data_IF_951607323977
#
_entry.id   IF_951607323977
#
_cell.length_a   1.000
_cell.length_b   1.000
_cell.length_c   1.000
_cell.angle_alpha   90.00
_cell.angle_beta   90.00
_cell.angle_gamma   90.00
#
_symmetry.space_group_name_H-M   'P 1'
#
loop_
_entity.id
_entity.type
_entity.pdbx_description
1 polymer ?
#
# COMPACT_ATOMS: atom_id res chain seq x y z
N UNK A 1 -25.03 -16.91 15.56
CA UNK A 1 -23.51 -15.64 15.11
C UNK A 1 -23.43 -15.16 13.99
N UNK A 2 -23.70 -14.09 13.47
CA UNK A 2 -24.27 -13.80 12.48
C UNK A 2 -23.15 -12.84 12.51
N UNK A 3 -21.52 -13.05 11.73
CA UNK A 3 -20.82 -12.59 10.95
C UNK A 3 -20.96 -11.79 10.23
N UNK A 4 -20.84 -10.01 10.32
CA UNK A 4 -21.03 -9.51 9.34
C UNK A 4 -19.73 -8.73 9.02
N UNK A 5 -19.54 -10.29 8.46
CA UNK A 5 -18.06 -9.61 6.99
C UNK A 5 -17.93 -8.10 6.28
N UNK A 6 -18.01 -7.44 6.41
CA UNK A 6 -17.82 -6.11 5.61
C UNK A 6 -16.58 -5.98 4.37
N UNK A 7 -17.20 -6.06 3.41
CA UNK A 7 -15.89 -6.19 2.43
C UNK A 7 -15.71 -4.70 2.08
N UNK A 8 -14.61 -4.70 3.22
CA UNK A 8 -13.69 -3.56 2.55
C UNK A 8 -13.44 -3.33 1.04
N UNK A 9 -14.12 -2.63 0.16
CA UNK A 9 -13.69 -2.48 -1.00
C UNK A 9 -13.03 -1.04 -0.51
N UNK A 10 -11.75 -1.29 -1.18
CA UNK A 10 -10.48 -0.02 -0.90
C UNK A 10 -11.23 1.08 -2.44
N UNK A 11 -12.59 1.89 -2.12
CA UNK A 11 -13.11 2.89 -3.23
C UNK A 11 -11.68 3.89 -3.80
N UNK A 12 -11.08 3.56 -4.24
CA UNK A 12 -10.52 4.30 -5.05
C UNK A 12 -11.77 5.34 -5.96
N UNK A 13 -12.64 6.19 -5.57
CA UNK A 13 -13.34 7.32 -6.04
C UNK A 13 -12.34 8.16 -7.04
N UNK A 14 -12.72 7.57 -8.28
CA UNK A 14 -12.28 8.22 -10.13
C UNK A 14 -13.43 9.25 -9.58
N UNK A 15 -13.09 10.32 -9.12
CA UNK A 15 -13.84 11.67 -9.41
C UNK A 15 -13.22 12.29 -10.95
N UNK A 16 -13.68 12.01 -11.79
CA UNK A 16 -13.83 12.99 -13.21
C UNK A 16 -13.80 14.32 -12.78
N UNK A 17 -12.67 15.21 -12.54
CA UNK A 17 -12.85 16.61 -12.32
C UNK A 17 -13.18 17.09 -13.54
N UNK A 18 -14.86 17.86 -13.70
CA UNK A 18 -15.51 19.20 -15.11
C UNK A 18 -14.19 19.93 -14.00
N UNK A 19 -13.56 20.97 -14.74
CA UNK A 19 -12.94 21.90 -14.22
C UNK A 19 -14.62 23.25 -13.99
N UNK A 20 -14.89 23.93 -12.71
CA UNK A 20 -15.32 25.17 -13.01
C UNK A 20 -14.57 26.45 -13.30
N UNK A 21 -15.48 26.67 -14.16
CA UNK A 21 -15.21 27.90 -14.58
C UNK A 21 -14.76 29.44 -12.96
N UNK A 22 -14.25 30.22 -13.66
CA UNK A 22 -13.97 31.16 -12.18
C UNK A 22 -15.36 32.28 -12.19
N UNK A 23 -16.13 32.25 -10.87
CA UNK A 23 -17.08 33.39 -11.04
C UNK A 23 -16.20 34.40 -10.13
N UNK A 24 -16.09 35.42 -10.34
CA UNK A 24 -15.97 37.06 -8.98
C UNK A 24 -16.90 36.66 -8.09
N UNK A 25 -16.51 36.88 -7.44
CA UNK A 25 -17.50 36.85 -6.21
C UNK A 25 -16.78 37.59 -5.00
N UNK A 26 -17.51 39.45 -5.01
CA UNK A 26 -17.30 40.09 -3.93
C UNK A 26 -17.58 39.86 -2.78
N UNK A 27 -16.46 39.76 -2.03
CA UNK A 27 -16.65 39.81 -0.37
C UNK A 27 -17.44 40.66 0.44
N UNK A 28 -18.56 39.87 0.79
CA UNK A 28 -20.00 41.00 1.99
C UNK A 28 -19.42 40.37 3.28
N UNK A 29 -18.77 41.47 3.84
CA UNK A 29 -18.14 41.31 5.74
C UNK A 29 -19.30 40.76 6.18
N UNK A 30 -19.31 39.91 6.70
CA UNK A 30 -20.56 39.58 8.17
C UNK A 30 -20.09 39.79 8.88
N UNK A 31 -20.76 40.51 10.08
CA UNK A 31 -20.71 40.70 11.68
C UNK A 31 -20.93 39.53 12.49
N UNK A 32 -19.39 39.63 13.13
CA UNK A 32 -19.26 38.23 14.50
C UNK A 32 -20.82 37.71 14.99
N UNK A 33 -21.16 36.56 15.14
CA UNK A 33 -22.42 35.74 15.87
C UNK A 33 -21.77 36.02 17.26
N UNK A 34 -22.61 36.24 18.28
CA UNK A 34 -21.69 35.91 19.60
C UNK A 34 -22.85 34.86 20.59
N UNK A 35 -21.63 33.59 20.43
CA UNK A 35 -22.36 32.31 20.86
C UNK A 35 -21.90 31.90 22.11
N UNK A 36 -23.33 32.18 22.69
CA UNK A 36 -23.57 32.17 24.08
C UNK A 36 -22.61 30.19 24.65
N UNK A 37 -21.65 30.11 25.18
CA UNK A 37 -20.90 28.61 25.85
C UNK A 37 -21.89 28.60 26.76
N UNK A 38 -23.28 26.79 25.96
CA UNK A 38 -23.35 26.24 27.07
C UNK A 38 -22.63 25.34 27.15
N UNK A 39 -22.59 24.69 28.88
CA UNK A 39 -21.27 23.94 29.06
C UNK A 39 -22.21 22.43 28.98
N UNK A 40 -20.88 21.92 27.94
CA UNK A 40 -21.42 20.53 27.24
C UNK A 40 -21.37 19.33 28.36
N UNK A 41 -22.91 18.85 28.52
CA UNK A 41 -23.29 17.30 28.96
C UNK A 41 -22.23 16.57 28.43
N UNK A 42 -21.75 15.93 29.70
CA UNK A 42 -20.73 14.70 29.52
C UNK A 42 -21.93 13.45 28.73
N UNK A 43 -21.10 12.48 27.56
CA UNK A 43 -21.83 11.80 27.39
C UNK A 43 -21.30 10.18 28.02
N UNK A 44 -22.12 9.63 29.10
CA UNK A 44 -21.05 8.13 29.55
C UNK A 44 -21.76 7.25 28.26
N UNK A 45 -20.88 7.45 27.61
CA UNK A 45 -20.77 5.86 26.95
C UNK A 45 -19.58 5.07 27.50
N UNK A 46 -20.08 4.02 27.49
CA UNK A 46 -19.07 2.42 28.01
C UNK A 46 -18.75 2.03 26.73
N UNK A 47 -18.03 2.20 26.30
CA UNK A 47 -17.26 2.00 24.70
C UNK A 47 -16.50 0.29 25.13
N UNK A 48 -17.04 -0.48 24.51
CA UNK A 48 -16.57 -1.92 24.96
C UNK A 48 -15.75 -2.07 23.60
N UNK A 49 -14.03 -2.27 23.74
CA UNK A 49 -13.18 -2.71 23.06
C UNK A 49 -13.76 -4.05 22.22
N UNK A 50 -14.02 -4.53 20.98
CA UNK A 50 -13.60 -6.05 20.44
C UNK A 50 -12.37 -5.90 19.89
N UNK A 51 -11.47 -6.47 20.78
CA UNK A 51 -10.01 -7.06 20.07
C UNK A 51 -10.20 -8.21 19.71
N UNK A 52 -9.66 -8.10 18.33
CA UNK A 52 -9.48 -9.64 17.68
C UNK A 52 -8.06 -9.79 17.53
N UNK A 53 -7.04 -10.70 17.39
CA UNK A 53 -5.94 -11.37 17.05
C UNK A 53 -5.81 -12.56 16.64
N UNK A 54 -5.50 -12.65 15.93
CA UNK A 54 -5.33 -13.67 14.63
C UNK A 54 -4.29 -13.87 14.38
N UNK A 55 -3.27 -14.98 13.80
CA UNK A 55 -2.02 -15.22 12.91
C UNK A 55 -2.51 -15.79 11.83
N UNK A 56 -2.78 -15.57 10.69
CA UNK A 56 -2.47 -15.96 9.37
C UNK A 56 -0.74 -16.27 8.88
N UNK A 57 -0.44 -17.69 9.04
CA UNK A 57 0.60 -18.35 8.36
C UNK A 57 0.40 -18.68 7.17
N UNK A 58 2.33 -18.07 6.26
CA UNK A 58 2.36 -18.39 4.92
C UNK A 58 1.55 -17.55 3.91
N UNK A 59 1.32 -16.54 3.86
CA UNK A 59 0.27 -16.02 3.52
C UNK A 59 0.58 -15.49 2.07
N UNK A 60 2.10 -15.13 1.63
CA UNK A 60 2.40 -14.54 0.46
C UNK A 60 3.21 -15.30 -0.31
N UNK A 61 2.86 -15.36 -1.76
CA UNK A 61 2.97 -16.64 -2.94
C UNK A 61 3.54 -15.68 -3.80
N UNK A 62 4.74 -16.29 -4.22
CA UNK A 62 5.10 -15.95 -5.30
C UNK A 62 4.68 -17.19 -6.43
N UNK A 63 4.25 -16.36 -8.16
CA UNK A 63 3.77 -16.85 -8.89
C UNK A 63 4.72 -16.58 -10.15
N UNK A 64 4.90 -17.55 -11.19
CA UNK A 64 5.41 -17.28 -12.22
C UNK A 64 4.27 -18.35 -13.64
N UNK A 65 4.44 -17.26 -14.39
CA UNK A 65 3.16 -17.78 -15.44
C UNK A 65 3.24 -16.87 -17.04
N UNK A 66 1.75 -16.79 -16.97
CA UNK A 66 1.86 -15.96 -18.26
C UNK A 66 0.74 -15.87 -18.61
N UNK A 67 0.05 -14.35 -18.90
CA UNK A 67 -1.52 -14.01 -19.51
C UNK A 67 -1.30 -13.38 -20.82
N UNK A 68 -2.11 -13.99 -21.88
CA UNK A 68 -1.88 -14.22 -23.15
C UNK A 68 -0.66 -14.60 -23.96
N UNK A 69 -0.36 -15.34 -22.99
CA UNK A 69 1.23 -15.68 -23.75
C UNK A 69 2.11 -14.99 -23.26
N UNK A 70 2.36 -13.76 -22.57
CA UNK A 70 3.29 -13.17 -22.46
C UNK A 70 3.29 -13.67 -20.90
N UNK A 71 4.83 -14.00 -20.12
CA UNK A 71 5.75 -14.37 -19.33
C UNK A 71 4.96 -13.16 -18.10
N UNK A 72 5.05 -13.95 -17.32
CA UNK A 72 4.34 -12.70 -16.43
C UNK A 72 4.73 -13.06 -14.53
N UNK A 73 5.40 -12.32 -13.56
CA UNK A 73 4.90 -12.65 -12.35
C UNK A 73 4.18 -11.96 -11.40
N UNK A 74 4.02 -13.12 -10.30
CA UNK A 74 3.25 -12.33 -9.54
C UNK A 74 3.20 -12.32 -8.28
N UNK A 75 3.40 -11.56 -6.73
CA UNK A 75 3.06 -11.59 -5.69
C UNK A 75 2.07 -11.44 -5.32
N UNK A 76 1.16 -12.63 -4.57
CA UNK A 76 -0.29 -12.76 -3.98
C UNK A 76 0.10 -12.83 -2.41
N UNK A 77 -0.79 -11.98 -1.65
CA UNK A 77 -1.37 -12.06 -0.32
C UNK A 77 -2.40 -12.78 -0.18
N UNK A 78 -2.92 -14.33 -0.08
CA UNK A 78 -4.08 -15.55 -0.81
C UNK A 78 -4.92 -15.23 1.40
N UNK A 79 -5.56 -14.51 1.79
CA UNK A 79 -5.91 -14.76 2.56
C UNK A 79 -7.27 -15.81 2.47
N UNK A 80 -8.15 -15.63 3.70
CA UNK A 80 -9.66 -17.11 3.78
C UNK A 80 -10.83 -16.18 2.83
N UNK A 81 -10.52 -14.97 2.26
CA UNK A 81 -11.45 -14.47 1.49
C UNK A 81 -11.30 -13.21 0.40
N UNK A 82 -9.85 -12.75 1.10
CA UNK A 82 -9.03 -11.69 0.28
C UNK A 82 -8.16 -12.56 -0.53
N UNK A 83 -8.00 -11.86 -1.38
CA UNK A 83 -6.36 -11.73 -2.40
C UNK A 83 -5.96 -10.73 -2.81
N UNK A 84 -5.00 -10.09 -2.33
CA UNK A 84 -4.23 -9.01 -3.14
C UNK A 84 -2.48 -9.05 -3.79
N UNK A 85 -2.10 -8.19 -3.78
CA UNK A 85 -1.04 -8.02 -4.57
C UNK A 85 -0.76 -7.42 -5.78
N UNK A 86 0.17 -8.03 -6.65
CA UNK A 86 0.46 -7.35 -7.87
C UNK A 86 1.23 -8.48 -9.00
N UNK A 87 0.99 -7.76 -10.13
CA UNK A 87 2.03 -8.76 -11.14
C UNK A 87 2.30 -7.83 -12.10
N UNK A 88 3.67 -8.45 -12.89
CA UNK A 88 3.87 -7.82 -14.02
C UNK A 88 4.63 -8.23 -15.05
N UNK A 89 4.80 -7.91 -15.89
CA UNK A 89 5.34 -8.67 -17.36
C UNK A 89 6.33 -8.28 -17.17
N UNK A 90 7.24 -9.39 -17.93
CA UNK A 90 8.34 -9.73 -17.98
C UNK A 90 9.24 -8.51 -18.97
N UNK A 91 8.83 -8.11 -19.48
CA UNK A 91 9.18 -7.28 -20.72
C UNK A 91 9.05 -5.85 -20.34
N UNK A 92 8.15 -5.58 -19.70
CA UNK A 92 7.71 -4.26 -19.14
C UNK A 92 8.48 -3.98 -17.81
N UNK A 93 8.33 -4.76 -17.17
CA UNK A 93 8.26 -4.65 -15.40
C UNK A 93 7.73 -4.00 -14.59
N UNK A 94 6.59 -3.19 -14.86
CA UNK A 94 6.11 -2.44 -14.21
C UNK A 94 5.25 -3.24 -13.57
N UNK A 95 4.82 -2.75 -12.03
CA UNK A 95 3.77 -3.15 -11.84
C UNK A 95 2.36 -3.11 -11.56
N UNK A 96 1.03 -4.29 -11.71
CA UNK A 96 -0.16 -3.51 -11.80
C UNK A 96 -0.33 -4.07 -10.64
N UNK A 97 -1.09 -3.31 -10.06
CA UNK A 97 -1.57 -3.82 -8.35
C UNK A 97 -3.42 -4.31 -8.64
N UNK A 98 -3.15 -5.59 -7.71
CA UNK A 98 -4.10 -6.47 -7.76
C UNK A 98 -4.93 -6.43 -6.35
N UNK A 99 -6.27 -6.70 -6.66
CA UNK A 99 -7.49 -6.64 -5.12
C UNK A 99 -8.32 -7.38 -5.59
N UNK A 100 -8.62 -7.93 -4.80
CA UNK A 100 -10.46 -9.04 -5.07
C UNK A 100 -10.26 -10.49 -3.68
N UNK A 101 -11.17 -10.97 -4.69
CA UNK A 101 -11.81 -12.08 -2.79
C UNK A 101 -11.53 -13.20 -3.84
N UNK A 102 -11.26 -14.27 -2.98
CA UNK A 102 -11.25 -15.67 -2.35
C UNK A 102 -12.84 -16.33 -2.30
N UNK A 103 -13.65 -16.90 -2.79
CA UNK A 103 -14.68 -17.50 -2.59
C UNK A 103 -14.59 -18.84 -2.17
N UNK A 104 -15.56 -19.58 -1.87
CA UNK A 104 -15.58 -20.43 -0.82
C UNK A 104 -15.10 -21.94 -1.82
N UNK A 105 -14.86 -21.75 -2.81
CA UNK A 105 -14.66 -22.94 -4.07
C UNK A 105 -13.67 -22.73 -4.48
N UNK A 106 -12.61 -21.86 -3.98
CA UNK A 106 -11.32 -21.43 -4.18
C UNK A 106 -11.27 -20.40 -5.89
N UNK A 107 -11.98 -20.08 -6.51
CA UNK A 107 -12.59 -18.89 -7.51
C UNK A 107 -11.99 -17.66 -7.06
N UNK A 108 -11.41 -17.19 -7.71
CA UNK A 108 -10.80 -16.22 -7.27
C UNK A 108 -10.96 -14.24 -8.36
N UNK A 109 -11.73 -13.28 -7.68
CA UNK A 109 -11.83 -12.47 -8.78
C UNK A 109 -10.88 -11.60 -7.99
N UNK A 110 -9.78 -10.97 -9.43
CA UNK A 110 -8.48 -9.73 -8.77
C UNK A 110 -8.80 -8.91 -9.64
N UNK A 111 -9.55 -7.83 -9.41
CA UNK A 111 -9.46 -6.65 -10.16
C UNK A 111 -7.77 -5.70 -10.23
N UNK A 112 -7.40 -5.48 -11.23
CA UNK A 112 -6.39 -4.48 -11.77
C UNK A 112 -6.71 -3.05 -11.50
N UNK A 113 -5.50 -2.47 -10.71
CA UNK A 113 -5.66 -1.02 -10.88
C UNK A 113 -4.05 -0.81 -11.57
N UNK A 114 -4.49 0.10 -12.44
CA UNK A 114 -3.24 0.67 -13.34
C UNK A 114 -3.55 2.77 -13.47
N UNK A 115 -2.60 2.97 -12.23
CA UNK A 115 -3.15 4.97 -12.40
C UNK A 115 -3.34 5.36 -13.72
N UNK A 116 -2.48 5.05 -14.22
CA UNK A 116 -2.16 5.39 -15.61
C UNK A 116 -2.84 5.42 -16.90
N UNK A 117 -3.67 4.23 -17.59
CA UNK A 117 -4.08 3.66 -18.64
C UNK A 117 -5.83 3.83 -18.51
N UNK A 118 -6.10 3.89 -17.37
CA UNK A 118 -8.01 3.57 -17.53
C UNK A 118 -7.69 2.00 -17.86
N UNK A 119 -6.95 1.31 -17.74
CA UNK A 119 -7.80 0.11 -18.54
C UNK A 119 -7.81 -0.49 -17.28
N UNK A 120 -8.95 -1.23 -16.63
CA UNK A 120 -9.10 -2.18 -15.66
C UNK A 120 -9.34 -3.54 -16.28
N UNK A 121 -8.51 -4.65 -15.90
CA UNK A 121 -9.25 -6.05 -15.97
C UNK A 121 -9.42 -6.57 -14.94
N UNK A 122 -10.15 -7.71 -15.47
CA UNK A 122 -10.12 -8.74 -13.79
C UNK A 122 -9.36 -9.40 -14.46
N UNK A 123 -8.74 -10.54 -13.17
CA UNK A 123 -8.13 -12.21 -13.24
C UNK A 123 -9.16 -12.86 -12.72
N UNK A 124 -9.99 -13.40 -14.05
CA UNK A 124 -11.32 -14.28 -12.90
C UNK A 124 -10.72 -15.81 -13.43
N UNK A 125 -10.30 -16.74 -12.23
CA UNK A 125 -10.02 -18.17 -11.93
C UNK A 125 -9.89 -18.96 -10.56
N UNK A 126 -9.17 -19.65 -10.81
CA UNK A 126 -9.38 -21.01 -9.76
C UNK A 126 -8.03 -21.23 -8.93
N UNK A 127 -7.95 -21.36 -7.71
CA UNK A 127 -6.09 -21.51 -7.25
C UNK A 127 -6.49 -23.15 -6.94
N UNK A 128 -5.87 -23.71 -7.43
CA UNK A 128 -5.62 -25.04 -7.43
C UNK A 128 -4.73 -25.36 -6.53
N UNK A 129 -5.10 -26.71 -5.71
CA UNK A 129 -4.56 -27.17 -4.42
C UNK A 129 -3.09 -27.70 -4.95
N UNK A 130 -2.45 -27.80 -6.22
CA UNK A 130 -1.48 -27.98 -6.59
C UNK A 130 -0.28 -26.81 -6.86
N UNK A 131 -1.38 -25.33 -6.24
CA UNK A 131 -0.57 -24.24 -6.55
C UNK A 131 -0.31 -23.57 -8.11
N UNK A 132 -1.72 -24.18 -8.93
CA UNK A 132 -2.08 -23.51 -10.12
C UNK A 132 -2.70 -22.33 -9.81
N UNK A 133 -2.79 -21.33 -10.47
CA UNK A 133 -3.54 -20.19 -10.32
C UNK A 133 -4.18 -20.26 -12.03
N UNK A 134 -5.03 -20.39 -12.54
CA UNK A 134 -5.28 -20.23 -13.72
C UNK A 134 -6.91 -19.34 -14.02
N UNK A 135 -7.27 -18.91 -15.04
CA UNK A 135 -8.94 -18.62 -15.55
C UNK A 135 -8.40 -17.66 -16.81
N UNK A 136 -9.60 -16.66 -17.14
CA UNK A 136 -9.20 -15.72 -17.99
C UNK A 136 -9.15 -14.46 -17.15
N UNK A 137 -8.10 -13.11 -17.99
CA UNK A 137 -8.19 -12.18 -17.78
C UNK A 137 -9.29 -11.51 -18.56
N UNK A 138 -10.00 -10.70 -18.06
CA UNK A 138 -11.32 -10.08 -18.69
C UNK A 138 -11.39 -8.31 -18.90
N UNK A 139 -11.30 -7.70 -20.19
CA UNK A 139 -11.81 -6.60 -20.13
C UNK A 139 -12.78 -5.88 -19.58
N UNK A 140 -12.45 -4.47 -18.98
CA UNK A 140 -13.70 -4.21 -18.63
C UNK A 140 -15.13 -4.06 -18.56
N UNK A 141 -15.24 -3.78 -20.03
CA UNK A 141 -16.11 -3.97 -20.93
C UNK A 141 -16.22 -5.17 -21.42
N UNK A 142 -15.66 -6.00 -20.61
CA UNK A 142 -16.23 -7.71 -20.96
C UNK A 142 -15.79 -8.15 -22.59
N UNK A 143 -15.39 -7.25 -23.28
CA UNK A 143 -14.96 -7.79 -24.40
C UNK A 143 -14.21 -8.53 -24.91
N UNK A 144 -13.14 -8.91 -23.85
CA UNK A 144 -11.68 -9.38 -24.36
C UNK A 144 -11.60 -10.66 -23.46
N UNK A 145 -11.41 -11.66 -23.61
CA UNK A 145 -11.00 -12.76 -22.97
C UNK A 145 -9.55 -13.17 -23.18
N UNK A 146 -8.83 -13.18 -22.44
CA UNK A 146 -7.78 -13.56 -22.35
C UNK A 146 -6.89 -14.64 -21.65
N UNK A 147 -6.71 -15.94 -21.47
CA UNK A 147 -6.11 -17.04 -21.29
C UNK A 147 -4.86 -17.10 -20.28
N UNK A 148 -5.11 -16.87 -18.70
CA UNK A 148 -3.83 -17.01 -18.15
C UNK A 148 -3.31 -18.42 -17.39
N UNK A 149 -2.49 -18.18 -16.99
CA UNK A 149 -1.79 -19.67 -15.96
C UNK A 149 -0.70 -18.89 -15.31
N UNK A 150 -0.51 -19.14 -14.25
CA UNK A 150 0.26 -18.95 -13.05
C UNK A 150 0.43 -19.99 -12.41
N UNK A 151 1.69 -20.40 -11.61
CA UNK A 151 2.64 -22.01 -10.53
C UNK A 151 3.18 -21.20 -9.63
N UNK A 152 2.65 -21.75 -8.74
CA UNK A 152 3.62 -21.10 -7.20
C UNK A 152 4.47 -21.63 -7.47
N UNK A 153 5.93 -20.15 -7.04
CA UNK A 153 7.24 -21.00 -7.02
C UNK A 153 7.59 -20.74 -5.47
N UNK A 154 8.38 -21.63 -4.74
CA UNK A 154 8.49 -21.48 -3.51
C UNK A 154 9.79 -20.95 -3.53
N UNK A 155 9.64 -19.85 -2.42
CA UNK A 155 11.20 -19.05 -2.32
C UNK A 155 12.16 -20.12 -1.31
N UNK A 156 12.87 -20.80 -1.79
CA UNK A 156 13.52 -21.67 -0.33
C UNK A 156 13.83 -21.02 0.93
N UNK A 157 13.18 -21.84 1.77
CA UNK A 157 13.68 -21.39 3.05
C UNK A 157 12.67 -19.97 3.64
N UNK A 158 11.98 -19.53 2.37
CA UNK A 158 11.46 -18.26 3.24
C UNK A 158 10.00 -18.64 3.01
N UNK A 159 9.16 -18.22 4.54
CA UNK A 159 8.12 -18.17 4.59
C UNK A 159 7.26 -16.99 5.19
N UNK A 160 6.09 -16.62 5.37
CA UNK A 160 5.86 -14.91 5.64
C UNK A 160 4.30 -15.52 6.55
N UNK A 161 4.13 -14.74 7.46
CA UNK A 161 3.33 -14.87 8.54
C UNK A 161 2.86 -13.28 8.74
N UNK A 162 1.78 -13.26 9.15
CA UNK A 162 0.93 -11.99 9.05
C UNK A 162 -0.45 -11.77 10.38
N UNK A 163 0.30 -11.31 11.23
CA UNK A 163 -0.57 -11.08 12.80
C UNK A 163 -1.56 -9.76 12.59
N UNK A 164 -2.63 -9.75 12.37
CA UNK A 164 -3.65 -9.39 12.09
C UNK A 164 -4.15 -8.71 13.67
N UNK A 165 -4.60 -7.02 13.57
CA UNK A 165 -5.14 -6.75 15.00
C UNK A 165 -6.05 -5.79 14.47
N UNK A 166 -7.45 -6.00 15.07
CA UNK A 166 -8.52 -5.15 14.47
C UNK A 166 -9.11 -5.21 16.12
N UNK A 167 -9.45 -3.81 15.82
CA UNK A 167 -10.71 -2.84 17.16
C UNK A 167 -11.75 -2.18 16.44
N UNK A 168 -12.50 -2.80 16.78
CA UNK A 168 -14.29 -1.64 16.41
C UNK A 168 -14.31 -1.27 17.78
N UNK A 169 -14.74 -0.32 17.94
CA UNK A 169 -15.40 0.88 18.77
C UNK A 169 -16.87 1.24 18.05
N UNK A 170 -17.55 0.01 19.03
CA UNK A 170 -19.23 0.50 18.47
C UNK A 170 -19.96 1.61 19.63
N UNK A 171 -20.29 2.45 19.22
CA UNK A 171 -20.64 3.86 19.49
C UNK A 171 -22.44 3.18 20.04
N UNK A 172 -22.49 2.52 21.75
CA UNK A 172 -23.71 1.94 21.43
C UNK A 172 -24.80 2.95 22.18
N UNK A 173 -24.84 4.39 22.22
CA UNK A 173 -25.71 5.62 22.30
C UNK A 173 -25.59 6.01 20.97
N UNK A 174 -27.33 6.12 20.39
CA UNK A 174 -27.75 7.19 19.82
C UNK A 174 -28.31 8.45 20.91
N UNK A 175 -27.75 9.06 20.74
CA UNK A 175 -28.45 10.84 21.77
C UNK A 175 -29.76 10.58 20.99
N UNK A 176 -30.34 10.07 21.78
CA UNK A 176 -32.20 10.69 21.62
C UNK A 176 -32.43 11.71 21.05
N UNK A 177 -32.48 12.49 19.87
CA UNK A 177 -32.74 13.72 19.41
C UNK A 177 -32.25 13.97 18.35
N UNK A 178 -31.91 13.98 17.63
CA UNK A 178 -31.41 14.39 16.43
C UNK A 178 -31.50 14.12 15.10
N UNK A 179 -31.95 15.10 14.21
CA UNK A 179 -32.00 14.50 12.69
C UNK A 179 -31.81 12.96 12.41
N UNK A 180 -32.50 12.68 11.27
CA UNK A 180 -32.18 11.51 10.76
C UNK A 180 -31.40 11.81 9.92
N UNK A 181 -30.48 11.14 9.68
CA UNK A 181 -29.08 11.21 8.43
C UNK A 181 -27.68 10.71 9.30
N UNK A 182 -27.27 10.79 10.50
CA UNK A 182 -25.71 10.78 11.06
C UNK A 182 -25.74 9.28 11.05
N UNK A 183 -24.95 8.43 10.36
CA UNK A 183 -24.61 7.74 10.48
C UNK A 183 -23.85 7.02 11.49
N UNK A 184 -23.87 5.27 12.21
CA UNK A 184 -23.20 5.50 13.42
C UNK A 184 -21.80 5.60 13.37
N UNK A 185 -21.15 6.39 12.98
CA UNK A 185 -19.42 6.78 13.13
C UNK A 185 -18.88 5.51 14.13
N UNK A 186 -18.65 4.29 13.48
CA UNK A 186 -17.54 3.18 14.29
C UNK A 186 -16.31 3.86 13.64
N UNK A 187 -15.69 3.78 14.60
CA UNK A 187 -13.99 4.01 14.51
C UNK A 187 -13.20 2.46 14.89
N UNK A 188 -12.63 2.47 13.47
CA UNK A 188 -11.83 1.14 13.27
C UNK A 188 -10.27 1.09 13.60
N UNK A 189 -9.32 0.75 13.87
CA UNK A 189 -8.27 0.17 14.33
C UNK A 189 -7.98 -1.44 13.49
N UNK A 190 -7.08 -0.96 12.23
CA UNK A 190 -6.62 -2.58 11.53
C UNK A 190 -4.78 -2.66 11.30
N UNK A 191 -4.51 -3.55 12.37
CA UNK A 191 -2.82 -3.55 12.00
C UNK A 191 -2.86 -4.86 11.13
N UNK A 192 -2.43 -4.98 10.14
CA UNK A 192 -1.26 -6.34 9.64
C UNK A 192 0.06 -6.18 9.45
N UNK A 193 0.70 -7.08 10.74
CA UNK A 193 1.72 -6.68 11.01
C UNK A 193 2.78 -7.96 10.58
N UNK A 194 3.62 -7.72 9.39
CA UNK A 194 4.05 -9.04 8.64
C UNK A 194 5.58 -9.39 9.98
N UNK A 195 5.57 -10.64 9.70
CA UNK A 195 7.09 -11.04 10.30
C UNK A 195 7.42 -12.45 8.89
N UNK A 196 8.96 -12.46 8.91
CA UNK A 196 9.57 -13.31 8.23
C UNK A 196 10.52 -14.34 8.45
N UNK A 197 10.01 -15.76 8.52
CA UNK A 197 11.03 -16.53 8.58
C UNK A 197 11.51 -17.34 7.45
N UNK A 198 13.39 -16.99 7.86
CA UNK A 198 14.24 -17.54 6.76
C UNK A 198 15.50 -19.08 6.97
N UNK A 199 16.12 -19.43 6.47
CA UNK A 199 16.26 -21.00 6.52
C UNK A 199 17.69 -20.59 7.61
N UNK A 200 17.79 -19.62 7.53
CA UNK A 200 18.75 -19.25 8.32
C UNK A 200 17.81 -17.79 9.41
N UNK A 201 17.86 -18.76 10.83
CA UNK A 201 16.22 -17.85 11.90
C UNK A 201 16.93 -16.20 12.34
N UNK A 202 18.61 -16.03 12.14
CA UNK A 202 19.14 -14.77 12.52
C UNK A 202 19.09 -13.81 11.50
N UNK A 203 18.99 -14.69 10.35
CA UNK A 203 18.51 -13.20 8.99
C UNK A 203 16.96 -12.71 9.07
N UNK A 204 16.19 -13.56 9.79
CA UNK A 204 14.81 -13.86 9.51
C UNK A 204 14.53 -12.73 10.49
N UNK A 205 15.26 -12.65 12.15
CA UNK A 205 15.04 -12.03 13.42
C UNK A 205 15.65 -10.56 13.08
N UNK A 206 16.72 -10.50 12.02
CA UNK A 206 17.18 -9.52 11.84
C UNK A 206 16.22 -8.43 11.11
N UNK A 207 15.83 -8.79 9.87
CA UNK A 207 14.78 -8.51 9.07
C UNK A 207 13.63 -7.56 9.85
N UNK A 208 12.74 -9.08 10.43
CA UNK A 208 12.22 -8.28 11.46
C UNK A 208 11.65 -7.24 12.60
N UNK A 209 13.84 -6.96 12.79
CA UNK A 209 13.48 -5.64 14.03
C UNK A 209 13.85 -5.18 12.97
N UNK A 210 14.16 -3.96 12.25
CA UNK A 210 14.63 -3.70 11.34
C UNK A 210 13.00 -2.68 10.29
N UNK A 211 11.73 -4.05 10.14
CA UNK A 211 10.82 -3.51 9.77
C UNK A 211 10.18 -3.37 11.13
N UNK A 212 9.87 -3.50 12.49
CA UNK A 212 9.53 -3.06 13.33
C UNK A 212 9.74 -1.65 13.72
N UNK A 213 11.97 -1.74 13.78
CA UNK A 213 11.34 -0.19 14.10
C UNK A 213 11.24 0.63 12.85
N UNK A 214 11.39 0.18 11.54
CA UNK A 214 10.78 0.99 10.32
C UNK A 214 9.41 1.51 11.00
N UNK A 215 8.12 0.52 11.09
CA UNK A 215 6.93 0.87 11.80
C UNK A 215 7.00 1.87 12.90
N UNK A 216 7.61 1.29 13.57
CA UNK A 216 7.61 2.32 14.59
C UNK A 216 7.99 4.13 14.30
N UNK A 217 9.62 3.77 13.42
CA UNK A 217 9.61 5.74 13.36
C UNK A 217 8.28 6.22 12.26
N UNK A 218 7.73 4.91 11.33
CA UNK A 218 6.44 6.10 10.70
C UNK A 218 5.44 6.24 11.26
N UNK A 219 5.08 5.55 12.51
CA UNK A 219 3.66 5.69 12.96
C UNK A 219 4.10 7.21 14.17
N UNK A 220 5.45 6.81 14.71
CA UNK A 220 5.88 8.26 15.44
C UNK A 220 5.89 9.46 14.60
N UNK A 221 6.25 9.27 13.37
CA UNK A 221 6.05 10.46 12.46
C UNK A 221 5.41 11.39 11.88
N UNK A 222 4.24 10.43 11.52
CA UNK A 222 2.77 10.72 11.42
C UNK A 222 2.12 10.46 12.32
N UNK A 223 2.20 10.02 13.62
CA UNK A 223 0.91 10.36 14.33
C UNK A 223 1.33 11.12 15.75
N UNK A 224 2.54 11.54 15.43
CA UNK A 224 3.20 12.12 16.51
C UNK A 224 3.43 11.55 18.48
N UNK A 225 3.15 10.33 18.43
CA UNK A 225 2.87 9.59 19.29
C UNK A 225 4.46 8.70 19.85
N UNK A 226 4.05 8.53 21.08
CA UNK A 226 5.56 7.97 21.67
C UNK A 226 5.75 6.84 21.37
N UNK A 227 7.11 6.39 21.83
CA UNK A 227 7.74 4.87 21.48
C UNK A 227 7.75 3.75 21.14
N UNK A 228 6.39 3.19 21.39
CA UNK A 228 5.97 1.60 21.33
C UNK A 228 4.30 1.87 20.97
N UNK A 229 3.93 0.15 20.09
CA UNK A 229 2.41 -0.37 19.75
C UNK A 229 1.30 0.53 20.45
N UNK A 230 1.91 0.08 22.33
CA UNK A 230 1.21 0.13 23.35
C UNK A 230 0.76 1.58 23.43
N UNK A 231 1.51 2.79 22.67
CA UNK A 231 1.37 4.21 22.50
C UNK A 231 0.88 4.43 21.41
N UNK A 232 0.99 3.64 20.63
CA UNK A 232 -0.45 3.92 19.22
C UNK A 232 -1.58 3.28 19.73
N UNK A 233 -1.91 2.23 20.55
CA UNK A 233 -2.75 1.93 21.32
C UNK A 233 -3.52 2.52 22.34
N UNK A 234 -2.77 3.77 22.71
CA UNK A 234 -3.12 4.73 24.14
C UNK A 234 -3.83 5.90 23.22
N UNK A 235 -3.06 6.34 22.09
CA UNK A 235 -3.03 7.16 20.97
C UNK A 235 -4.92 7.37 20.49
N UNK A 236 -4.94 6.15 19.76
CA UNK A 236 -6.54 5.73 18.98
C UNK A 236 -7.36 5.77 19.91
N UNK A 237 -7.29 5.48 21.40
CA UNK A 237 -8.02 5.49 22.37
C UNK A 237 -8.69 7.34 23.02
N UNK A 238 -7.36 7.64 22.64
CA UNK A 238 -7.20 9.07 23.51
C UNK A 238 -7.69 9.98 22.05
N UNK A 239 -7.30 9.98 21.24
CA UNK A 239 -7.57 10.99 19.97
C UNK A 239 -9.70 10.72 19.65
N UNK A 240 -10.07 9.82 20.44
CA UNK A 240 -11.59 9.70 20.13
C UNK A 240 -12.36 10.33 21.51
N UNK A 241 -11.50 10.26 22.91
CA UNK A 241 -12.41 11.01 23.53
C UNK A 241 -11.94 12.75 23.38
N UNK A 242 -11.31 13.07 22.52
CA UNK A 242 -10.92 14.43 22.04
C UNK A 242 -11.78 14.81 20.99
N UNK A 243 -12.20 14.21 19.54
CA UNK A 243 -12.45 14.51 18.56
C UNK A 243 -14.21 14.11 18.48
N UNK A 244 -14.93 13.89 19.43
CA UNK A 244 -16.29 14.37 19.48
C UNK A 244 -17.19 13.27 18.55
N UNK A 245 -17.33 12.36 18.56
CA UNK A 245 -17.74 11.35 17.66
C UNK A 245 -17.66 11.49 16.35
N UNK A 246 -16.97 11.93 15.21
CA UNK A 246 -16.41 11.36 14.16
C UNK A 246 -15.86 10.28 13.66
N UNK A 247 -16.19 9.60 12.38
CA UNK A 247 -15.68 7.95 12.88
C UNK A 247 -14.41 8.51 12.11
N UNK A 248 -13.15 7.58 13.07
CA UNK A 248 -11.77 7.86 12.71
C UNK A 248 -11.77 6.28 12.31
N UNK A 249 -11.32 6.27 11.45
CA UNK A 249 -10.52 4.81 10.42
C UNK A 249 -8.81 4.76 10.44
N UNK A 250 -8.06 3.89 11.09
CA UNK A 250 -6.96 3.91 10.68
C UNK A 250 -6.33 2.38 10.67
N UNK A 251 -5.69 2.45 9.36
CA UNK A 251 -5.55 0.95 8.67
C UNK A 251 -3.65 1.12 8.87
N UNK A 252 -2.97 -0.18 9.40
CA UNK A 252 -1.50 -0.24 9.33
C UNK A 252 -1.25 -1.41 8.34
N UNK A 253 -0.89 -1.48 7.31
CA UNK A 253 -0.16 -2.66 6.84
C UNK A 253 1.14 -3.03 6.54
N UNK A 254 1.54 -3.94 6.32
CA UNK A 254 2.40 -4.33 6.02
C UNK A 254 3.04 -5.45 5.45
N UNK A 255 3.65 -5.18 4.02
CA UNK A 255 3.20 -6.12 2.91
C UNK A 255 4.20 -6.57 1.99
N UNK A 256 4.27 -7.85 1.30
CA UNK A 256 5.62 -8.21 0.44
C UNK A 256 5.32 -7.59 -1.20
N UNK A 257 6.13 -6.81 -1.36
CA UNK A 257 6.05 -5.98 -3.06
C UNK A 257 6.56 -7.16 -3.62
N UNK A 258 7.56 -7.76 -3.33
CA UNK A 258 8.22 -8.81 -4.27
C UNK A 258 9.14 -9.26 -3.23
N UNK A 259 9.72 -11.00 -3.94
CA UNK A 259 10.22 -11.84 -3.54
C UNK A 259 10.76 -12.87 -4.39
N UNK A 260 12.23 -13.22 -4.17
CA UNK A 260 12.56 -14.13 -4.54
C UNK A 260 14.07 -14.93 -3.81
N UNK A 261 14.83 -15.65 -4.67
CA UNK A 261 16.17 -16.42 -3.78
C UNK A 261 16.38 -15.19 -2.99
N UNK A 262 17.05 -14.25 -4.38
CA UNK A 262 17.54 -13.00 -3.76
C UNK A 262 17.26 -12.45 -2.81
N UNK A 263 16.44 -11.27 -3.07
CA UNK A 263 15.83 -10.36 -2.35
C UNK A 263 14.36 -10.61 -2.06
N UNK A 264 14.13 -9.68 -0.72
CA UNK A 264 12.82 -9.37 -0.79
C UNK A 264 12.15 -7.98 -0.91
N UNK A 265 11.48 -7.46 -1.37
CA UNK A 265 10.65 -6.13 -0.90
C UNK A 265 9.67 -5.87 -0.49
N UNK A 266 9.75 -5.09 1.16
CA UNK A 266 8.94 -5.27 2.25
C UNK A 266 7.94 -3.56 2.03
N UNK A 267 6.66 -3.57 2.07
CA UNK A 267 6.18 -2.38 2.50
C UNK A 267 5.55 -2.00 3.67
N UNK A 268 5.21 -1.11 4.10
CA UNK A 268 4.44 -0.28 5.20
C UNK A 268 3.49 0.81 4.73
N UNK A 269 2.28 0.24 4.68
CA UNK A 269 1.71 1.55 4.51
C UNK A 269 0.73 2.00 5.69
N UNK A 270 0.10 3.46 5.39
CA UNK A 270 -0.35 3.59 6.58
C UNK A 270 -1.94 4.64 5.74
N UNK A 271 -2.83 4.51 6.60
CA UNK A 271 -3.78 5.13 5.84
C UNK A 271 -5.18 5.65 7.15
N UNK A 272 -5.36 6.95 7.34
CA UNK A 272 -6.04 7.55 8.27
C UNK A 272 -7.02 8.32 7.67
N UNK A 273 -8.57 8.29 8.51
CA UNK A 273 -9.64 9.09 7.49
C UNK A 273 -10.09 9.61 9.14
N UNK A 274 -9.69 10.76 9.57
CA UNK A 274 -10.65 11.68 10.91
C UNK A 274 -11.62 12.43 10.40
N UNK A 275 -12.47 11.29 9.28
CA UNK A 275 -13.48 12.34 9.14
C UNK A 275 -13.61 13.52 8.22
N UNK A 276 -12.32 13.76 7.90
CA UNK A 276 -12.21 14.88 6.99
C UNK A 276 -12.26 14.80 5.08
N UNK A 277 -12.43 15.71 4.65
CA UNK A 277 -12.49 15.31 3.55
C UNK A 277 -11.41 14.69 2.49
N UNK A 278 -10.57 14.64 3.03
CA UNK A 278 -9.31 13.82 2.63
C UNK A 278 -8.77 13.11 3.69
N UNK A 279 -8.72 11.71 3.23
CA UNK A 279 -7.58 10.75 4.40
C UNK A 279 -6.07 10.79 3.55
N UNK A 280 -5.16 10.72 5.61
CA UNK A 280 -3.95 10.47 5.13
C UNK A 280 -3.94 9.08 4.56
N UNK A 281 -2.45 9.65 3.56
CA UNK A 281 -1.81 8.08 3.00
C UNK A 281 -0.70 7.98 3.24
N UNK A 282 0.21 7.10 3.38
CA UNK A 282 1.68 7.49 3.11
C UNK A 282 2.27 5.44 2.89
N UNK A 283 3.02 5.62 2.50
CA UNK A 283 3.37 3.92 1.86
C UNK A 283 5.03 4.23 2.15
N UNK A 284 5.74 3.28 2.49
CA UNK A 284 7.49 3.18 2.86
C UNK A 284 7.92 1.82 2.25
N UNK A 285 9.04 1.71 1.07
CA UNK A 285 9.28 0.64 0.65
C UNK A 285 10.69 0.00 1.01
N UNK A 286 10.91 -1.20 1.25
CA UNK A 286 12.29 -2.04 1.71
C UNK A 286 12.79 -2.96 0.75
N UNK A 287 14.37 -2.65 -0.03
CA UNK A 287 14.59 -4.14 0.13
C UNK A 287 15.69 -4.67 1.16
N UNK A 288 15.56 -5.77 1.02
CA UNK A 288 16.40 -7.37 2.03
C UNK A 288 16.92 -8.23 1.29
N UNK A 289 18.68 -7.82 1.25
CA UNK A 289 19.02 -9.46 0.90
C UNK A 289 18.81 -10.47 1.50
N UNK A 290 18.77 -11.48 1.19
CA UNK A 290 18.15 -12.61 1.61
C UNK A 290 19.21 -13.81 1.87
N UNK A 291 20.68 -13.21 1.63
CA UNK A 291 21.70 -13.74 2.52
C UNK A 291 22.35 -12.81 3.96
N UNK A 292 22.23 -11.72 3.59
CA UNK A 292 22.50 -11.18 4.69
C UNK A 292 21.66 -10.38 6.04
N UNK A 293 20.34 -10.11 5.23
CA UNK A 293 19.45 -9.43 6.31
C UNK A 293 19.79 -8.25 5.94
N UNK A 294 20.63 -7.58 5.29
CA UNK A 294 20.94 -6.24 5.41
C UNK A 294 19.81 -5.30 4.67
N UNK A 295 19.31 -3.80 4.98
CA UNK A 295 18.73 -3.47 4.30
C UNK A 295 19.57 -2.74 2.75
N UNK A 296 19.23 -2.51 1.32
CA UNK A 296 19.46 -2.50 0.09
C UNK A 296 18.97 -0.62 0.24
N UNK A 297 20.22 -0.19 0.15
CA UNK A 297 20.08 1.26 0.05
C UNK A 297 20.49 1.74 -2.15
N UNK A 298 20.26 2.76 -2.70
CA UNK A 298 20.76 2.89 -3.72
C UNK A 298 22.33 3.30 -3.57
N UNK A 299 22.88 3.91 -2.74
CA UNK A 299 24.26 3.79 -1.99
C UNK A 299 24.75 2.29 -1.93
N UNK A 300 23.99 1.36 -1.59
CA UNK A 300 25.26 0.16 -1.32
C UNK A 300 24.99 -0.34 -2.79
N UNK A 301 23.87 -0.04 -3.83
CA UNK A 301 23.96 -0.67 -4.86
C UNK A 301 24.43 -0.38 -5.92
N UNK A 302 24.64 1.21 -5.70
CA UNK A 302 25.27 2.30 -6.73
C UNK A 302 26.63 2.36 -6.87
N UNK A 303 27.10 2.99 -8.20
CA UNK A 303 28.70 3.50 -7.79
C UNK A 303 28.93 4.74 -7.22
N UNK A 304 30.30 5.01 -6.67
CA UNK A 304 30.47 6.89 -6.32
C UNK A 304 29.60 7.40 -7.39
N UNK A 305 29.40 8.59 -6.94
CA UNK A 305 28.65 9.87 -7.60
C UNK A 305 27.71 9.41 -8.62
N UNK A 306 26.78 8.27 -8.23
CA UNK A 306 25.61 8.07 -8.90
C UNK A 306 24.19 9.24 -9.20
N UNK A 307 24.25 9.91 -7.99
CA UNK A 307 23.23 10.95 -7.76
C UNK A 307 22.62 11.79 -9.04
N UNK A 308 23.73 12.48 -9.53
CA UNK A 308 23.47 13.47 -10.61
C UNK A 308 22.50 12.80 -11.85
N UNK A 309 23.54 11.30 -12.46
CA UNK A 309 23.00 10.61 -13.56
C UNK A 309 21.95 9.73 -13.11
N UNK A 310 21.53 9.62 -12.20
CA UNK A 310 20.21 8.79 -11.76
C UNK A 310 18.91 9.71 -11.54
N UNK A 311 19.12 10.82 -11.19
CA UNK A 311 18.03 11.94 -11.33
C UNK A 311 18.09 12.66 -12.14
N UNK A 312 18.40 12.55 -13.81
CA UNK A 312 18.27 12.76 -14.64
C UNK A 312 17.32 11.69 -15.27
N UNK A 313 18.30 10.39 -15.01
CA UNK A 313 17.16 9.21 -15.95
C UNK A 313 15.86 9.30 -15.25
N UNK A 314 15.61 9.51 -13.76
CA UNK A 314 14.51 9.35 -13.13
C UNK A 314 13.19 10.54 -13.68
N UNK A 315 13.85 11.62 -14.05
CA UNK A 315 13.23 12.99 -14.65
C UNK A 315 12.75 12.62 -15.71
N UNK A 316 13.21 11.70 -16.46
CA UNK A 316 12.75 11.70 -17.69
C UNK A 316 11.64 10.36 -18.10
N UNK A 317 11.87 9.92 -16.80
CA UNK A 317 11.31 8.54 -16.70
C UNK A 317 9.48 8.89 -16.13
N UNK A 318 9.74 9.90 -14.80
CA UNK A 318 8.58 10.89 -14.67
C UNK A 318 7.71 11.37 -15.47
N UNK A 319 8.27 12.50 -16.78
CA UNK A 319 8.38 13.10 -17.73
C UNK A 319 6.72 12.51 -18.43
N UNK A 320 7.45 11.39 -18.39
CA UNK A 320 6.81 9.96 -19.24
C UNK A 320 5.10 9.84 -18.51
N UNK A 321 5.13 9.87 -17.50
CA UNK A 321 3.94 9.66 -16.37
C UNK A 321 3.21 11.06 -16.02
N UNK A 322 3.92 11.80 -15.72
CA UNK A 322 3.08 13.16 -15.39
C UNK A 322 4.20 14.26 -16.40
N UNK A 323 3.42 15.68 -16.30
CA UNK A 323 3.67 16.76 -16.25
C UNK A 323 3.53 17.77 -15.36
N UNK A 324 4.57 17.84 -14.41
CA UNK A 324 4.98 19.06 -13.50
C UNK A 324 5.79 20.03 -13.54
N UNK A 325 5.93 21.35 -13.66
CA UNK A 325 6.85 22.56 -13.24
C UNK A 325 7.90 21.84 -12.57
N UNK A 326 7.98 21.51 -11.48
CA UNK A 326 8.79 21.00 -10.19
C UNK A 326 10.11 20.10 -11.03
N UNK A 327 9.13 18.82 -12.34
CA UNK A 327 10.47 18.54 -12.88
C UNK A 327 11.44 18.84 -13.34
N UNK A 328 11.29 20.35 -14.11
CA UNK A 328 12.09 20.86 -14.69
C UNK A 328 13.14 21.79 -13.68
N UNK A 329 12.74 21.83 -12.40
CA UNK A 329 13.74 22.48 -11.73
C UNK A 329 15.37 21.54 -11.61
N UNK A 330 15.99 22.69 -11.23
CA UNK A 330 17.75 21.95 -11.06
C UNK A 330 18.07 21.01 -9.71
N UNK A 331 16.72 21.22 -8.73
CA UNK A 331 16.85 20.86 -7.44
C UNK A 331 15.99 19.36 -7.36
N UNK A 332 15.42 19.09 -8.45
CA UNK A 332 14.53 17.98 -8.76
C UNK A 332 15.56 16.85 -7.76
N UNK A 333 14.92 15.68 -7.23
CA UNK A 333 16.06 14.78 -6.21
C UNK A 333 15.17 13.69 -6.73
N UNK A 334 15.37 12.66 -7.21
CA UNK A 334 14.60 11.22 -7.00
C UNK A 334 14.47 10.23 -5.67
N UNK A 335 12.88 10.21 -5.46
CA UNK A 335 12.88 9.54 -4.13
C UNK A 335 13.97 8.40 -3.95
N UNK A 336 14.09 8.90 -2.67
CA UNK A 336 14.74 6.66 -2.07
C UNK A 336 14.08 5.83 -1.52
N UNK A 337 12.72 6.06 -1.60
CA UNK A 337 11.59 5.06 -1.16
C UNK A 337 11.66 4.16 -3.05
N UNK A 338 12.18 3.09 -2.72
CA UNK A 338 12.21 2.09 -4.08
C UNK A 338 12.10 0.90 -3.81
N UNK A 339 11.45 -0.09 -4.82
CA UNK A 339 11.79 -1.38 -4.56
C UNK A 339 12.49 -1.86 -5.91
N UNK A 340 12.85 -3.28 -5.70
CA UNK A 340 13.32 -3.60 -7.34
C UNK A 340 12.52 -5.14 -7.15
N UNK A 341 12.44 -5.26 -8.58
CA UNK A 341 11.96 -6.54 -9.32
C UNK A 341 13.11 -6.97 -10.43
N UNK A 342 13.00 -8.21 -11.12
CA UNK A 342 13.84 -8.95 -11.87
C UNK A 342 14.48 -7.93 -13.04
N UNK A 343 13.61 -7.16 -13.62
CA UNK A 343 13.58 -6.10 -14.71
C UNK A 343 13.95 -4.81 -14.58
N UNK A 344 14.09 -4.06 -13.68
CA UNK A 344 14.37 -2.95 -13.07
C UNK A 344 13.98 -2.65 -11.47
N UNK A 345 14.26 -0.84 -10.96
CA UNK A 345 14.22 -0.57 -9.95
C UNK A 345 12.43 0.91 -10.47
N UNK A 346 11.60 0.17 -8.82
CA UNK A 346 10.47 0.95 -8.73
C UNK A 346 10.52 2.02 -8.02
N UNK A 347 10.37 3.37 -8.21
CA UNK A 347 10.58 4.46 -7.00
C UNK A 347 8.80 5.23 -7.14
N UNK A 348 8.38 5.03 -5.62
CA UNK A 348 7.27 4.82 -4.92
C UNK A 348 7.22 6.41 -4.54
N UNK A 349 6.63 7.24 -5.15
CA UNK A 349 6.24 8.46 -5.11
C UNK A 349 5.04 8.46 -3.89
N UNK A 350 4.91 9.74 -2.88
CA UNK A 350 3.74 9.85 -2.26
C UNK A 350 3.05 11.05 -2.53
N UNK A 351 1.78 11.16 -2.54
CA UNK A 351 0.91 12.58 -2.29
C UNK A 351 1.96 13.67 -2.22
N UNK A 352 1.71 14.16 -2.90
CA UNK A 352 2.86 15.53 -2.82
C UNK A 352 4.27 16.03 -2.72
N UNK A 353 4.68 15.17 -2.77
CA UNK A 353 6.23 14.97 -3.04
C UNK A 353 6.51 15.45 -4.29
N UNK A 354 5.84 15.46 -5.37
CA UNK A 354 5.64 16.07 -7.13
C UNK A 354 4.64 16.71 -6.91
N UNK A 355 4.18 18.20 -6.19
CA UNK A 355 3.50 18.92 -7.12
C UNK A 355 2.31 18.92 -5.52
N UNK A 356 0.84 19.53 -5.76
CA UNK A 356 -0.13 19.87 -4.63
C UNK A 356 -0.19 18.96 -3.92
N UNK A 357 -0.26 18.64 -2.51
CA UNK A 357 -0.59 17.99 -1.76
C UNK A 357 -2.36 16.91 -2.06
N UNK A 358 -2.87 18.32 -1.97
CA UNK A 358 -4.48 18.24 -2.68
C UNK A 358 -4.92 17.68 -4.12
N UNK A 359 -4.16 17.95 -5.42
CA UNK A 359 -4.54 17.59 -6.12
C UNK A 359 -3.65 15.71 -7.03
N UNK A 360 -2.59 15.18 -5.92
CA UNK A 360 -1.65 14.51 -6.64
C UNK A 360 -1.96 13.09 -5.96
N UNK A 361 -2.25 11.94 -6.67
CA UNK A 361 -1.81 10.56 -5.98
C UNK A 361 -0.80 10.24 -6.20
N UNK A 362 -0.69 8.91 -5.23
CA UNK A 362 0.76 8.23 -5.07
C UNK A 362 1.00 7.57 -6.86
N UNK A 363 2.04 7.86 -7.28
CA UNK A 363 2.24 6.99 -8.31
C UNK A 363 3.96 6.23 -8.14
N UNK A 364 4.08 5.58 -9.71
CA UNK A 364 5.26 4.54 -9.48
C UNK A 364 5.88 5.10 -10.60
N UNK A 365 7.13 4.71 -10.33
CA UNK A 365 8.14 5.36 -11.72
C UNK A 365 8.73 3.92 -11.85
N UNK A 366 8.95 3.58 -12.96
CA UNK A 366 9.63 2.26 -13.10
C UNK A 366 10.94 2.48 -14.11
N UNK A 367 11.68 2.46 -13.87
CA UNK A 367 13.70 2.42 -14.58
C UNK A 367 14.09 1.30 -15.06
N UNK A 368 13.95 0.81 -16.25
CA UNK A 368 14.72 -0.77 -16.49
C UNK A 368 16.20 -0.91 -16.48
N UNK A 369 16.62 -1.73 -15.74
CA UNK A 369 18.61 -2.30 -15.50
C UNK A 369 19.03 -1.67 -16.94
N UNK A 370 18.51 -2.21 -18.06
CA UNK A 370 19.23 -1.08 -19.04
C UNK A 370 19.75 -0.08 -19.04
N UNK A 371 18.69 0.94 -17.99
CA UNK A 371 19.04 2.31 -18.31
C UNK A 371 20.09 2.50 -16.76
N UNK A 372 19.63 1.96 -15.89
CA UNK A 372 20.39 1.94 -15.01
C UNK A 372 22.11 1.40 -14.55
N UNK A 373 21.94 0.31 -15.39
CA UNK A 373 23.63 -0.53 -15.62
C UNK A 373 24.70 -0.21 -15.95
N UNK A 374 25.30 1.51 -16.47
CA UNK A 374 26.25 2.09 -16.13
C UNK A 374 26.75 2.43 -14.74
N UNK A 375 25.05 2.54 -13.85
CA UNK A 375 25.47 3.34 -12.43
C UNK A 375 25.54 2.00 -11.60
N UNK A 376 25.01 0.74 -11.72
CA UNK A 376 25.25 -0.07 -10.97
C UNK A 376 26.31 -0.80 -10.70
N UNK A 377 26.91 -0.88 -9.19
CA UNK A 377 27.67 -1.56 -8.84
C UNK A 377 28.34 -3.29 -9.35
N UNK A 378 29.12 -3.95 -9.87
CA UNK A 378 29.13 -5.03 -10.44
C UNK A 378 28.54 -6.24 -9.55
N UNK A 379 29.52 -5.81 -8.07
CA UNK A 379 29.02 -6.85 -7.19
C UNK A 379 27.56 -6.80 -6.19
N UNK A 380 27.07 -5.63 -6.98
CA UNK A 380 25.32 -5.68 -5.97
C UNK A 380 24.93 -6.91 -6.30
N UNK A 381 23.61 -7.05 -5.13
CA UNK A 381 23.01 -7.53 -5.84
C UNK A 381 22.02 -7.58 -6.38
N UNK A 382 21.71 -6.89 -6.97
CA UNK A 382 20.94 -5.92 -7.86
C UNK A 382 21.68 -7.02 -9.25
N UNK A 383 23.16 -6.81 -9.39
CA UNK A 383 23.89 -7.82 -10.41
C UNK A 383 23.31 -9.46 -10.66
N UNK A 384 22.43 -9.77 -9.96
CA UNK A 384 21.93 -10.90 -10.20
C UNK A 384 20.87 -11.17 -11.24
N UNK A 385 20.12 -9.59 -11.38
CA UNK A 385 19.23 -9.26 -12.75
C UNK A 385 19.74 -8.51 -14.02
N UNK A 386 21.08 -7.74 -14.19
CA UNK A 386 21.43 -6.96 -15.13
C UNK A 386 21.85 -8.37 -15.97
N UNK A 387 21.44 -9.15 -16.70
CA UNK A 387 22.52 -9.47 -17.61
C UNK A 387 23.16 -8.93 -18.45
N UNK A 388 24.48 -9.81 -18.44
CA UNK A 388 25.62 -8.93 -18.96
C UNK A 388 25.72 -9.20 -20.57
#
# INVERSE_FOLDING_TARGET
VHLIFGAFLLLFFGFSCQRPQPQDNKLTQSKPIEVKKGKPKKPNAVLVPVTTEHLVSDTYHRFEGQVGGRGAVAILFIGNTEVIGRYFYERIGRPIDLSGQRMKNDSVYLHEYCIENGTYGTLEGLIHNDGVFSGNWVSEDRSRKTPFVFHRRKVPGLTTQVMVYEMGLDATERSKGDDEGTANATSQFRASILTLNTSSPAIGKKINAIMASKLDAMINAEMMLGDDFSSLWQAVKQSKKEAGGDANELVIDSYVSYMDEHLICLGISYWQNEGLAHPWDSSQEFIFDLKTGNLVTLSSVMKPNFKTSLNEIGRKAIQKVISHPSLESKDFILTENFTANPFGLIFHYRRGEIGSSYADIPFDVFIPYSELKPLLKPESILSNYVKI
#
